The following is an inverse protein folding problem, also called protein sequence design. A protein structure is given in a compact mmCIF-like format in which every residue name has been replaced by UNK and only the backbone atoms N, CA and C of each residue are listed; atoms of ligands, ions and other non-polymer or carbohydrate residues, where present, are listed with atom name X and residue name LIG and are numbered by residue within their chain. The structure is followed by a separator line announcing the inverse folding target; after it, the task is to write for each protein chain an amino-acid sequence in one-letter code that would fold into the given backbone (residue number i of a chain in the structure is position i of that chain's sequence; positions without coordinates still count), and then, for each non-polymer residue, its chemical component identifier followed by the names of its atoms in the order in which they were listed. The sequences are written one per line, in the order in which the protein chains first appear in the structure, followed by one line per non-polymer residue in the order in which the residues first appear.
data_IF_542660549732
#
_entry.id   IF_542660549732
#
_cell.length_a   1.000
_cell.length_b   1.000
_cell.length_c   1.000
_cell.angle_alpha   90.00
_cell.angle_beta   90.00
_cell.angle_gamma   90.00
#
_symmetry.space_group_name_H-M   'P 1'
#
loop_
_entity.id
_entity.type
_entity.pdbx_description
1 polymer ?
#
# COMPACT_ATOMS: atom_id res chain seq x y z
N UNK A 1 38.86 -52.38 -40.24
CA UNK A 1 38.99 -51.62 -38.64
C UNK A 1 38.53 -50.53 -38.14
N UNK A 2 37.58 -50.12 -38.93
CA UNK A 2 37.34 -49.07 -39.31
C UNK A 2 35.75 -47.97 -38.57
N UNK A 3 34.81 -49.16 -38.50
CA UNK A 3 33.27 -48.94 -38.48
C UNK A 3 33.52 -48.90 -36.44
N UNK A 4 34.66 -49.21 -35.98
CA UNK A 4 34.52 -48.56 -34.59
C UNK A 4 34.98 -47.95 -33.90
N UNK A 5 35.78 -47.11 -34.63
CA UNK A 5 36.29 -45.72 -34.69
C UNK A 5 35.45 -44.67 -35.02
N UNK A 6 34.58 -44.77 -35.82
CA UNK A 6 33.18 -43.76 -35.82
C UNK A 6 32.31 -44.09 -35.10
N UNK A 7 31.97 -44.51 -34.08
CA UNK A 7 30.78 -44.97 -33.19
C UNK A 7 31.40 -44.14 -31.87
N UNK A 8 32.83 -44.89 -32.09
CA UNK A 8 33.33 -43.74 -30.57
C UNK A 8 33.23 -42.08 -30.65
N UNK A 9 33.82 -41.67 -31.83
CA UNK A 9 34.16 -40.86 -32.28
C UNK A 9 32.44 -39.81 -32.35
N UNK A 10 31.21 -40.42 -32.77
CA UNK A 10 29.90 -40.13 -32.04
C UNK A 10 29.50 -40.10 -30.68
N UNK A 11 30.00 -40.74 -29.95
CA UNK A 11 29.42 -41.05 -28.64
C UNK A 11 30.68 -39.63 -28.00
N UNK A 12 31.76 -39.39 -27.97
CA UNK A 12 32.33 -38.78 -27.59
C UNK A 12 31.43 -37.16 -27.81
N UNK A 13 30.71 -37.10 -29.05
CA UNK A 13 30.79 -35.80 -29.70
C UNK A 13 29.33 -35.03 -28.50
N UNK A 14 28.20 -36.71 -28.55
CA UNK A 14 26.93 -36.52 -27.73
C UNK A 14 26.81 -36.27 -26.57
N UNK A 15 28.14 -37.06 -25.93
CA UNK A 15 28.28 -36.34 -24.87
C UNK A 15 29.58 -34.97 -24.27
N UNK A 16 30.11 -33.99 -25.35
CA UNK A 16 30.48 -33.06 -25.77
C UNK A 16 29.13 -32.36 -25.92
N UNK A 17 28.79 -32.76 -26.68
CA UNK A 17 27.37 -31.65 -26.52
C UNK A 17 25.95 -31.40 -25.43
N UNK A 18 25.91 -32.85 -24.87
CA UNK A 18 25.02 -33.13 -23.67
C UNK A 18 25.24 -32.60 -22.09
N UNK A 19 27.03 -32.38 -21.73
CA UNK A 19 27.61 -31.08 -21.27
C UNK A 19 27.92 -29.72 -21.03
N UNK A 20 27.82 -29.33 -22.93
CA UNK A 20 27.61 -27.82 -22.76
C UNK A 20 26.18 -27.63 -23.02
N UNK A 21 25.09 -28.36 -23.10
CA UNK A 21 23.48 -28.18 -22.93
C UNK A 21 23.29 -28.15 -21.11
N UNK A 22 24.06 -29.00 -20.92
CA UNK A 22 23.81 -29.02 -18.87
C UNK A 22 24.38 -27.76 -18.76
N UNK A 23 25.71 -26.88 -19.02
CA UNK A 23 25.77 -25.65 -18.80
C UNK A 23 25.28 -24.39 -19.28
N UNK A 24 24.55 -24.57 -20.41
CA UNK A 24 23.77 -23.65 -20.76
C UNK A 24 22.22 -23.59 -19.68
N UNK A 25 22.02 -24.81 -19.19
CA UNK A 25 21.00 -24.53 -18.68
C UNK A 25 20.55 -24.14 -17.29
N UNK A 26 22.22 -24.51 -16.72
CA UNK A 26 22.70 -23.55 -15.51
C UNK A 26 22.93 -22.81 -15.29
N UNK A 27 23.44 -21.88 -16.25
CA UNK A 27 24.33 -20.29 -16.27
C UNK A 27 22.52 -19.75 -16.02
N UNK A 28 21.71 -20.25 -16.77
CA UNK A 28 19.81 -19.42 -17.02
C UNK A 28 19.73 -19.40 -15.46
N UNK A 29 19.75 -20.33 -14.68
CA UNK A 29 19.44 -20.39 -12.82
C UNK A 29 20.00 -18.86 -12.38
N UNK A 30 21.12 -18.86 -12.62
CA UNK A 30 22.08 -17.89 -12.23
C UNK A 30 21.92 -16.49 -12.20
N UNK A 31 20.95 -15.78 -13.19
CA UNK A 31 20.44 -14.60 -13.53
C UNK A 31 19.52 -14.26 -12.83
N UNK A 32 18.77 -14.80 -12.13
CA UNK A 32 17.38 -14.66 -11.42
C UNK A 32 17.55 -13.98 -9.89
N UNK A 33 18.54 -13.51 -9.58
CA UNK A 33 18.48 -12.58 -8.42
C UNK A 33 19.30 -11.39 -8.63
N UNK A 34 18.89 -10.29 -8.32
CA UNK A 34 18.19 -9.61 -7.31
C UNK A 34 17.14 -8.25 -7.86
N UNK A 35 15.83 -8.13 -8.50
CA UNK A 35 15.12 -7.30 -8.75
C UNK A 35 15.13 -6.92 -6.74
N UNK A 36 15.70 -5.62 -6.80
CA UNK A 36 15.87 -5.42 -5.47
C UNK A 36 14.39 -4.45 -5.33
N UNK A 37 13.21 -5.22 -5.31
CA UNK A 37 12.07 -4.28 -4.65
C UNK A 37 11.96 -3.40 -3.53
N UNK A 38 12.80 -2.44 -3.89
CA UNK A 38 12.04 -1.43 -2.61
C UNK A 38 11.05 -0.76 -2.38
N UNK A 39 10.07 -1.34 -1.78
CA UNK A 39 8.79 -0.83 -1.41
C UNK A 39 9.61 -0.49 0.02
N UNK A 40 9.17 1.06 -0.40
CA UNK A 40 9.70 1.57 0.88
C UNK A 40 8.41 1.31 1.79
N UNK A 41 9.03 0.65 3.20
CA UNK A 41 8.22 -0.14 3.68
C UNK A 41 7.75 1.37 4.92
N UNK A 42 6.28 1.53 5.20
CA UNK A 42 5.73 2.37 5.99
C UNK A 42 6.75 2.18 7.45
N UNK A 43 7.63 3.23 7.92
CA UNK A 43 8.23 2.79 9.32
C UNK A 43 7.06 2.68 10.39
N UNK A 44 7.34 1.75 11.05
CA UNK A 44 6.62 0.77 12.25
C UNK A 44 5.81 2.26 13.16
N UNK A 45 6.72 3.10 13.50
CA UNK A 45 6.08 4.25 14.28
C UNK A 45 5.03 4.74 13.96
N UNK A 46 4.25 5.00 12.38
CA UNK A 46 3.61 5.62 11.71
C UNK A 46 2.38 4.54 11.80
N UNK A 47 2.50 3.12 11.67
CA UNK A 47 1.40 2.30 11.68
C UNK A 47 1.22 2.29 12.83
N UNK A 48 2.11 2.38 14.48
CA UNK A 48 1.51 2.22 15.78
C UNK A 48 1.01 3.32 15.63
N UNK A 49 1.03 4.78 15.28
CA UNK A 49 0.56 5.45 15.85
C UNK A 49 -1.22 5.93 15.10
N UNK A 50 -1.01 4.97 14.00
CA UNK A 50 -2.66 4.98 13.16
C UNK A 50 -3.31 3.84 14.06
N UNK A 51 -3.05 2.81 14.82
CA UNK A 51 -3.19 1.75 15.44
C UNK A 51 -3.86 2.55 16.73
N UNK A 52 -3.26 3.18 16.95
CA UNK A 52 -3.32 4.17 18.36
C UNK A 52 -4.19 5.25 18.32
N UNK A 53 -4.56 5.38 17.27
CA UNK A 53 -5.50 6.99 16.82
C UNK A 53 -6.81 5.74 16.44
N UNK A 54 -7.01 4.80 15.63
CA UNK A 54 -8.32 3.56 15.87
C UNK A 54 -8.72 3.60 17.04
N UNK A 55 -7.65 2.63 18.22
CA UNK A 55 -7.99 2.72 19.23
C UNK A 55 -8.72 3.73 20.29
N UNK A 56 -8.17 4.62 19.67
CA UNK A 56 -8.75 6.22 20.75
C UNK A 56 -10.09 6.30 20.04
N UNK A 57 -10.60 6.51 18.50
CA UNK A 57 -11.46 7.22 18.06
C UNK A 57 -12.41 5.49 18.71
N UNK A 58 -11.93 4.85 18.49
CA UNK A 58 -13.59 3.45 18.75
C UNK A 58 -13.98 3.68 20.69
N UNK A 59 -12.97 4.46 21.50
CA UNK A 59 -13.69 4.49 23.08
C UNK A 59 -14.01 6.01 22.77
N UNK A 60 -14.30 6.80 21.66
CA UNK A 60 -14.48 8.09 21.49
C UNK A 60 -13.83 9.44 21.71
N UNK A 61 -12.71 9.11 22.48
CA UNK A 61 -11.77 10.16 22.48
C UNK A 61 -11.07 11.12 21.36
N UNK A 62 -11.86 11.68 20.55
CA UNK A 62 -11.69 12.03 19.14
C UNK A 62 -10.41 12.82 19.67
N UNK A 63 -10.17 13.59 20.27
CA UNK A 63 -9.31 14.15 20.23
C UNK A 63 -7.53 13.77 20.11
N UNK A 64 -7.68 12.78 20.98
CA UNK A 64 -6.09 11.89 21.07
C UNK A 64 -5.95 11.12 19.82
N UNK A 65 -7.37 10.50 19.09
CA UNK A 65 -7.51 9.82 18.16
C UNK A 65 -7.12 10.84 16.57
N UNK A 66 -7.32 12.27 16.67
CA UNK A 66 -7.01 13.55 16.26
C UNK A 66 -5.66 13.39 15.55
N UNK A 67 -4.86 13.41 17.17
CA UNK A 67 -3.37 13.64 16.99
C UNK A 67 -2.54 12.60 16.44
N UNK A 68 -2.78 11.71 16.90
CA UNK A 68 -2.45 10.35 16.32
C UNK A 68 -2.25 9.97 14.85
N UNK A 69 -3.65 10.22 14.86
CA UNK A 69 -4.16 10.18 12.85
C UNK A 69 -3.41 11.30 11.90
N UNK A 70 -3.31 12.08 12.44
CA UNK A 70 -2.42 13.34 12.00
C UNK A 70 -1.26 12.90 11.87
N UNK A 71 -0.75 12.71 12.82
CA UNK A 71 1.12 11.97 12.91
C UNK A 71 1.19 10.91 11.57
N UNK A 72 0.00 9.87 12.08
CA UNK A 72 0.16 8.42 10.92
C UNK A 72 0.16 8.96 9.45
N UNK A 73 -0.91 9.99 9.17
CA UNK A 73 -0.84 10.42 8.28
C UNK A 73 0.28 11.11 7.13
N UNK A 74 1.01 11.53 8.14
CA UNK A 74 2.36 11.71 7.15
C UNK A 74 3.58 10.72 6.60
N UNK A 75 3.38 9.25 7.77
CA UNK A 75 4.20 8.71 6.99
C UNK A 75 3.28 7.75 5.83
N UNK A 76 2.67 7.70 5.88
CA UNK A 76 1.49 6.63 5.27
C UNK A 76 1.36 7.69 3.61
N UNK A 77 2.28 8.82 3.37
CA UNK A 77 1.75 9.19 1.78
C UNK A 77 2.15 8.18 0.46
N UNK A 78 3.30 7.49 0.72
CA UNK A 78 3.38 6.12 -0.01
C UNK A 78 2.18 5.43 -0.19
N UNK A 79 1.54 5.18 0.63
CA UNK A 79 0.65 3.78 1.02
C UNK A 79 -1.29 4.85 0.74
N UNK A 80 -1.48 4.88 -0.14
CA UNK A 80 -2.39 5.39 -0.78
C UNK A 80 -3.85 5.21 -0.13
N UNK A 81 -3.71 3.51 0.36
CA UNK A 81 -4.87 2.75 0.65
C UNK A 81 -4.81 3.69 2.60
N UNK A 82 -3.83 3.38 2.93
CA UNK A 82 -3.99 3.64 4.68
C UNK A 82 -4.40 5.32 4.60
N UNK A 83 -3.71 5.88 3.70
CA UNK A 83 -3.79 7.11 4.04
C UNK A 83 -5.20 7.71 3.24
N UNK A 84 -6.03 7.36 2.59
CA UNK A 84 -7.29 7.49 2.65
C UNK A 84 -8.20 6.93 3.35
N UNK A 85 -7.97 5.57 4.43
CA UNK A 85 -8.30 5.39 5.77
C UNK A 85 -7.84 6.47 6.87
N UNK A 86 -6.59 6.92 7.34
CA UNK A 86 -6.50 7.90 7.93
C UNK A 86 -7.31 9.29 8.21
N UNK A 87 -7.71 9.61 6.32
CA UNK A 87 -7.83 10.95 6.33
C UNK A 87 -9.54 11.37 6.52
N UNK A 88 -10.06 9.85 6.30
CA UNK A 88 -11.49 9.56 6.68
C UNK A 88 -11.71 9.72 8.75
N UNK A 89 -10.88 9.08 8.94
CA UNK A 89 -11.01 8.98 10.35
C UNK A 89 -10.69 10.67 10.97
N UNK A 90 -10.02 10.91 10.27
CA UNK A 90 -9.20 12.64 10.32
C UNK A 90 -10.73 13.34 10.47
N UNK A 91 -11.07 12.98 9.61
CA UNK A 91 -12.83 14.11 9.15
C UNK A 91 -13.25 13.98 10.06
N UNK A 92 -13.87 12.50 10.28
CA UNK A 92 -14.84 12.24 11.57
C UNK A 92 -14.48 12.91 12.32
N UNK A 93 -13.18 12.60 13.25
CA UNK A 93 -12.53 13.32 14.36
C UNK A 93 -13.07 14.84 14.26
N UNK A 94 -12.63 15.39 13.12
CA UNK A 94 -12.57 16.88 13.14
C UNK A 94 -13.85 17.43 13.34
N UNK A 95 -15.02 16.75 12.40
CA UNK A 95 -16.23 16.77 12.72
C UNK A 95 -16.95 16.71 14.14
N UNK A 96 -16.33 15.94 14.64
CA UNK A 96 -17.15 15.36 16.42
C UNK A 96 -16.76 16.41 17.05
N UNK A 97 -15.20 17.14 16.95
CA UNK A 97 -14.62 18.05 17.53
C UNK A 97 -15.02 19.40 17.27
N UNK A 98 -16.05 19.75 16.02
CA UNK A 98 -16.42 21.36 15.55
C UNK A 98 -15.45 21.85 14.90
N UNK A 99 -14.44 20.98 14.56
CA UNK A 99 -13.63 21.88 14.08
C UNK A 99 -13.51 22.17 12.12
N UNK A 100 -14.30 22.85 11.33
CA UNK A 100 -14.95 22.73 10.49
C UNK A 100 -13.76 22.95 9.41
N UNK A 101 -12.95 23.89 9.94
CA UNK A 101 -11.70 24.19 8.88
C UNK A 101 -11.24 23.05 8.72
N UNK A 102 -10.93 21.90 9.49
CA UNK A 102 -10.18 20.67 9.42
C UNK A 102 -10.41 19.74 8.55
N UNK A 103 -12.33 19.94 9.28
CA UNK A 103 -13.60 18.80 7.87
C UNK A 103 -12.96 19.12 6.83
N UNK A 104 -12.98 20.57 6.09
CA UNK A 104 -12.82 21.08 4.76
C UNK A 104 -11.58 20.69 4.31
N UNK A 105 -10.41 20.91 4.95
CA UNK A 105 -8.89 20.66 5.18
C UNK A 105 -8.70 19.28 4.48
N UNK A 106 -9.43 18.19 4.99
CA UNK A 106 -9.05 16.70 4.84
C UNK A 106 -10.28 16.45 3.62
N UNK A 107 -11.38 16.63 3.57
CA UNK A 107 -12.04 16.76 2.14
C UNK A 107 -11.16 17.30 1.17
N UNK A 108 -10.54 18.21 1.06
CA UNK A 108 -9.93 18.83 0.21
C UNK A 108 -8.42 17.76 -0.16
N UNK A 109 -7.85 17.14 0.67
CA UNK A 109 -6.73 16.74 0.72
C UNK A 109 -7.20 15.00 0.03
N UNK A 110 -8.17 14.67 0.89
CA UNK A 110 -9.02 13.21 0.02
C UNK A 110 -8.94 13.57 -1.63
N UNK A 111 -9.46 14.82 -2.13
CA UNK A 111 -9.92 15.06 -3.24
C UNK A 111 -8.82 15.35 -3.89
N UNK A 112 -7.32 15.93 -3.40
CA UNK A 112 -6.40 16.70 -3.69
C UNK A 112 -5.55 14.87 -4.54
N UNK A 113 -5.52 13.81 -3.28
CA UNK A 113 -4.74 12.78 -3.69
C UNK A 113 -5.47 11.67 -4.58
N UNK A 114 -6.76 11.93 -4.17
CA UNK A 114 -7.34 11.47 -5.25
C UNK A 114 -7.84 9.95 -5.04
N UNK A 115 -8.17 9.82 -3.12
CA UNK A 115 -8.33 8.62 -2.52
C UNK A 115 -9.74 8.26 -2.72
N UNK A 116 -10.41 8.93 -3.20
CA UNK A 116 -12.16 8.10 -3.38
C UNK A 116 -12.49 6.93 -3.54
N UNK A 117 -11.72 6.21 -4.54
CA UNK A 117 -11.80 5.02 -5.43
C UNK A 117 -11.10 4.11 -3.67
N UNK A 118 -10.51 4.13 -3.67
CA UNK A 118 -9.62 3.98 -2.57
C UNK A 118 -10.25 3.76 -1.25
N UNK A 119 -11.00 4.85 -0.47
CA UNK A 119 -12.03 4.92 0.76
C UNK A 119 -12.93 3.81 0.20
N UNK A 120 -13.69 3.68 -1.00
CA UNK A 120 -14.85 2.77 -1.33
C UNK A 120 -14.32 1.67 -1.15
N UNK A 121 -13.33 0.93 -1.30
CA UNK A 121 -12.42 -0.20 -1.80
C UNK A 121 -11.80 -1.09 -0.31
N UNK A 122 -11.70 0.07 0.79
CA UNK A 122 -11.19 0.17 2.47
C UNK A 122 -11.92 -0.82 3.05
N UNK A 123 -11.10 -0.68 3.95
CA UNK A 123 -11.47 -2.35 5.44
C UNK A 123 -12.01 -0.83 6.42
N UNK A 124 -12.64 0.37 6.27
CA UNK A 124 -13.21 0.81 7.11
C UNK A 124 -14.41 0.39 7.48
N UNK A 125 -14.84 0.67 8.75
CA UNK A 125 -15.72 0.05 9.27
C UNK A 125 -17.28 0.35 8.42
N UNK A 126 -18.23 -0.03 7.97
CA UNK A 126 -19.47 0.35 7.10
C UNK A 126 -20.25 1.80 8.23
N UNK A 127 -20.48 1.65 9.90
CA UNK A 127 -20.50 2.98 9.76
C UNK A 127 -20.00 4.52 10.04
N UNK A 128 -18.41 4.01 10.12
CA UNK A 128 -17.40 5.18 9.70
C UNK A 128 -17.46 5.42 8.38
N UNK A 129 -18.02 4.99 7.48
CA UNK A 129 -18.10 5.06 5.89
C UNK A 129 -19.52 6.13 5.68
N UNK A 130 -20.65 5.37 6.40
CA UNK A 130 -22.03 6.33 6.36
C UNK A 130 -21.82 7.64 7.19
N UNK A 131 -20.97 7.44 8.36
CA UNK A 131 -20.40 9.01 9.07
C UNK A 131 -20.08 9.69 8.13
N UNK A 132 -19.05 9.15 7.41
CA UNK A 132 -17.84 10.23 6.27
C UNK A 132 -19.19 10.58 5.52
N UNK A 133 -20.04 10.40 4.58
CA UNK A 133 -20.73 10.44 3.65
C UNK A 133 -21.77 10.84 4.19
N UNK A 134 -22.28 11.21 5.26
CA UNK A 134 -23.07 12.35 5.56
C UNK A 134 -21.95 13.87 6.16
N UNK A 135 -20.86 13.69 6.07
CA UNK A 135 -20.25 14.96 6.70
C UNK A 135 -20.09 15.60 5.46
N UNK A 136 -19.60 14.82 4.21
CA UNK A 136 -19.18 14.80 3.04
C UNK A 136 -20.33 15.64 2.20
N UNK A 137 -21.53 15.14 2.16
CA UNK A 137 -23.20 16.06 1.98
C UNK A 137 -22.77 16.90 2.24
N UNK A 138 -23.10 17.06 3.87
CA UNK A 138 -23.13 18.36 4.78
C UNK A 138 -22.14 19.46 4.29
N UNK A 139 -21.18 19.20 3.90
CA UNK A 139 -20.04 20.15 3.83
C UNK A 139 -20.14 20.89 2.17
N UNK A 140 -20.69 19.52 1.41
CA UNK A 140 -20.81 20.29 -0.55
C UNK A 140 -22.17 21.16 -0.57
N UNK A 141 -23.02 21.02 0.35
CA UNK A 141 -24.27 21.94 0.20
C UNK A 141 -23.85 23.35 1.16
N UNK A 142 -22.58 23.19 2.28
CA UNK A 142 -22.27 24.39 2.88
C UNK A 142 -21.47 25.16 2.51
N UNK A 143 -20.67 25.00 1.31
CA UNK A 143 -20.06 25.82 0.90
C UNK A 143 -20.71 26.68 -0.23
N UNK A 144 -20.23 28.16 -0.25
CA UNK A 144 -20.56 29.05 -1.40
C UNK A 144 -19.27 29.01 -2.48
N UNK A 145 -19.96 28.67 -3.66
CA UNK A 145 -19.32 28.19 -4.64
C UNK A 145 -18.72 29.56 -4.91
#
# INVERSE_FOLDING_TARGET
MEKRRNTQALSFILVLASTILFLVINANSLLSQEKVNNKIQVDPFYLKLFDEGLLAFNRGEFEEAFQSLKIAAFGLLDEPDLLGEAFVYLTVCAYNLKREDQVEYYLKEIARFKLNNRILGSRLPKTVKEQFARIQTSFKNGLPG
#
